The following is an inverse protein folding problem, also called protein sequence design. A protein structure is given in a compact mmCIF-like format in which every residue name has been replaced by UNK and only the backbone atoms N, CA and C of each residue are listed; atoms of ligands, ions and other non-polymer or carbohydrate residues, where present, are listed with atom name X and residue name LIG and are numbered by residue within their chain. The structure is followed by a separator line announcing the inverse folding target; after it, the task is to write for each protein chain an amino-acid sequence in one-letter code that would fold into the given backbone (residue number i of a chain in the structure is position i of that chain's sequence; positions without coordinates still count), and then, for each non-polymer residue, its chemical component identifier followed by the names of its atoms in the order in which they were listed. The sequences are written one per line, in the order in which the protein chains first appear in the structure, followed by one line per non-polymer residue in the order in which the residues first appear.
data_IF_688750247387
#
_entry.id   IF_688750247387
#
_cell.length_a   1.000
_cell.length_b   1.000
_cell.length_c   1.000
_cell.angle_alpha   90.00
_cell.angle_beta   90.00
_cell.angle_gamma   90.00
#
_symmetry.space_group_name_H-M   'P 1'
#
loop_
_entity.id
_entity.type
_entity.pdbx_description
1 polymer ?
#
# COMPACT_ATOMS: atom_id res chain seq x y z
N UNK A 1 11.94 -5.70 -0.27
CA UNK A 1 11.79 -5.72 -1.52
C UNK A 1 10.86 -6.96 -1.85
N UNK A 2 11.74 -8.17 -1.37
CA UNK A 2 11.22 -9.88 -1.43
C UNK A 2 10.39 -9.72 -0.82
N UNK A 3 9.54 -9.04 0.46
CA UNK A 3 8.66 -9.31 1.31
C UNK A 3 7.09 -8.94 0.31
N UNK A 4 7.34 -7.65 -0.40
CA UNK A 4 6.45 -7.32 -1.19
C UNK A 4 5.69 -8.25 -2.33
N UNK A 5 7.02 -8.53 -2.91
CA UNK A 5 7.03 -9.81 -3.99
C UNK A 5 6.58 -11.37 -3.37
N UNK A 6 6.71 -11.57 -1.97
CA UNK A 6 6.61 -12.69 -1.18
C UNK A 6 4.59 -12.62 -0.83
N UNK A 7 4.52 -11.36 -0.44
CA UNK A 7 2.89 -10.75 0.06
C UNK A 7 1.78 -10.90 -0.94
N UNK A 8 2.31 -10.32 -2.21
CA UNK A 8 1.48 -10.42 -3.31
C UNK A 8 1.80 -11.52 -4.44
N UNK A 9 2.46 -12.29 -4.30
CA UNK A 9 2.55 -13.96 -4.67
C UNK A 9 2.96 -13.81 -6.24
N UNK A 10 4.20 -12.90 -5.92
CA UNK A 10 4.70 -12.45 -7.01
C UNK A 10 3.75 -11.15 -8.33
N UNK A 11 2.89 -11.24 -8.17
CA UNK A 11 2.31 -9.78 -8.65
C UNK A 11 2.45 -8.60 -8.73
N UNK A 12 3.86 -8.03 -7.70
CA UNK A 12 4.26 -7.10 -7.67
C UNK A 12 5.36 -7.06 -7.20
N UNK A 13 6.29 -7.00 -8.25
CA UNK A 13 7.91 -6.72 -7.90
C UNK A 13 8.37 -5.57 -7.38
N UNK A 14 8.89 -4.42 -6.71
CA UNK A 14 9.35 -3.23 -6.86
C UNK A 14 11.05 -2.96 -6.93
N UNK A 15 11.02 -2.47 -8.13
CA UNK A 15 12.69 -2.24 -8.16
C UNK A 15 13.30 -1.10 -7.45
N UNK A 16 14.24 -0.72 -7.06
CA UNK A 16 15.04 0.19 -6.16
C UNK A 16 14.28 1.53 -6.54
N UNK A 17 14.18 2.37 -7.66
CA UNK A 17 13.73 3.49 -8.04
C UNK A 17 11.88 3.67 -8.20
N UNK A 18 11.00 2.61 -8.16
CA UNK A 18 9.99 2.57 -7.52
C UNK A 18 9.61 2.82 -6.33
N UNK A 19 10.50 1.87 -5.88
CA UNK A 19 10.04 1.67 -3.76
C UNK A 19 10.17 3.09 -3.12
N UNK A 20 11.72 4.09 -3.82
CA UNK A 20 12.23 5.19 -3.28
C UNK A 20 11.02 6.13 -3.74
N UNK A 21 10.75 5.68 -4.76
CA UNK A 21 9.71 7.27 -5.52
C UNK A 21 8.36 7.37 -5.09
N UNK A 22 7.91 5.17 -4.35
CA UNK A 22 6.59 5.63 -3.66
C UNK A 22 6.45 5.82 -2.05
N UNK A 23 8.14 5.73 -1.24
CA UNK A 23 8.42 6.35 -0.08
C UNK A 23 8.46 7.76 -0.13
N UNK A 24 8.57 8.64 -1.25
CA UNK A 24 8.63 9.98 -0.94
C UNK A 24 7.21 10.32 -1.23
N UNK A 25 6.50 9.45 -2.19
CA UNK A 25 4.83 9.80 -2.24
C UNK A 25 4.21 10.07 -1.06
N UNK A 26 4.75 8.77 0.01
CA UNK A 26 3.70 8.58 0.84
C UNK A 26 4.37 9.58 2.17
N UNK A 27 5.74 9.92 2.06
CA UNK A 27 6.24 10.97 3.11
C UNK A 27 5.55 12.52 2.70
N UNK A 28 5.54 13.03 1.46
CA UNK A 28 5.04 14.19 0.51
C UNK A 28 3.31 14.27 1.30
N UNK A 29 2.39 13.02 1.39
CA UNK A 29 1.16 13.11 1.45
C UNK A 29 0.88 12.63 3.27
N UNK A 30 2.17 12.95 3.76
CA UNK A 30 2.53 12.90 5.34
C UNK A 30 1.57 11.52 6.00
N UNK A 31 1.47 10.31 4.70
CA UNK A 31 0.53 9.20 5.30
C UNK A 31 1.90 8.25 6.13
N UNK A 32 2.96 8.24 5.82
CA UNK A 32 4.18 7.78 6.69
C UNK A 32 5.10 9.21 7.05
N UNK A 33 5.96 8.87 8.20
CA UNK A 33 6.90 9.95 8.99
C UNK A 33 7.95 9.07 9.16
N UNK A 34 9.55 9.42 9.05
CA UNK A 34 10.64 9.11 9.59
C UNK A 34 10.34 8.70 10.82
N UNK A 35 11.39 8.04 11.49
CA UNK A 35 11.10 6.66 12.33
C UNK A 35 12.80 6.54 13.12
N UNK A 36 12.80 7.25 14.35
CA UNK A 36 14.25 6.67 14.90
C UNK A 36 15.26 7.81 14.29
N UNK A 37 16.65 7.61 14.95
CA UNK A 37 17.18 8.98 15.17
C UNK A 37 18.06 8.10 13.50
N UNK A 38 18.35 9.35 12.45
CA UNK A 38 19.22 9.52 11.67
C UNK A 38 21.29 8.92 11.78
N UNK A 39 21.60 9.52 13.17
CA UNK A 39 22.58 9.27 13.82
C UNK A 39 23.80 7.87 13.60
N UNK A 40 22.89 7.07 13.97
CA UNK A 40 23.88 5.82 13.94
C UNK A 40 23.98 4.95 13.09
N UNK A 41 24.08 5.68 11.44
CA UNK A 41 24.39 4.74 10.20
C UNK A 41 23.07 3.72 10.54
N UNK A 42 22.39 3.52 10.50
CA UNK A 42 21.43 2.81 10.45
C UNK A 42 20.05 3.14 9.39
N UNK A 43 19.62 2.03 8.76
CA UNK A 43 18.65 2.17 7.50
C UNK A 43 17.13 3.17 8.11
N UNK A 44 16.93 4.19 7.08
CA UNK A 44 16.12 4.80 7.14
C UNK A 44 15.15 4.40 7.72
N UNK A 45 14.36 4.12 8.49
CA UNK A 45 12.97 3.80 8.69
C UNK A 45 11.68 4.26 8.94
N UNK A 46 10.62 4.07 9.08
CA UNK A 46 9.60 4.90 8.60
C UNK A 46 8.61 4.07 9.39
N UNK A 47 7.25 5.40 9.86
CA UNK A 47 6.08 4.89 10.70
C UNK A 47 4.84 5.17 10.04
N UNK A 48 3.96 4.57 9.82
CA UNK A 48 2.42 5.08 9.52
C UNK A 48 2.04 5.97 10.38
N UNK A 49 1.34 7.22 9.87
CA UNK A 49 0.74 8.42 10.91
C UNK A 49 -0.78 8.15 11.35
N UNK A 50 -1.10 8.63 11.79
CA UNK A 50 -2.76 8.53 12.11
C UNK A 50 -3.27 9.13 10.52
N UNK A 51 -3.01 9.91 10.50
CA UNK A 51 -3.66 10.54 8.60
C UNK A 51 -3.07 9.53 7.85
N UNK A 52 -2.07 8.37 7.76
CA UNK A 52 -1.85 7.26 6.81
C UNK A 52 -2.69 6.20 7.32
N UNK A 53 -2.98 5.75 8.82
CA UNK A 53 -4.24 4.59 9.41
C UNK A 53 -5.54 5.11 8.60
N UNK A 54 -5.94 6.31 8.37
CA UNK A 54 -7.28 6.79 8.02
C UNK A 54 -7.44 6.51 6.90
N UNK A 55 -6.39 6.72 5.84
CA UNK A 55 -6.28 7.18 4.46
C UNK A 55 -6.49 5.26 4.08
N UNK A 56 -5.58 4.30 4.29
CA UNK A 56 -5.59 2.54 4.90
C UNK A 56 -7.32 2.19 4.96
N UNK A 57 -7.73 2.77 5.94
CA UNK A 57 -9.23 2.63 6.14
C UNK A 57 -10.07 2.89 5.50
N UNK A 58 -10.07 4.28 4.47
CA UNK A 58 -10.65 4.43 3.36
C UNK A 58 -10.48 3.75 2.27
N UNK A 59 -9.32 3.37 2.02
CA UNK A 59 -8.96 2.74 0.81
C UNK A 59 -9.13 1.20 0.82
N UNK A 60 -9.49 0.17 2.26
CA UNK A 60 -10.23 -0.84 2.38
C UNK A 60 -11.51 -1.02 2.19
N UNK A 61 -12.49 0.14 2.62
CA UNK A 61 -13.67 0.57 2.00
C UNK A 61 -13.41 0.59 0.87
N UNK A 62 -13.18 1.22 -0.28
CA UNK A 62 -13.44 1.58 -1.81
C UNK A 62 -13.20 -0.27 -2.28
N UNK A 63 -12.33 -0.52 -1.85
CA UNK A 63 -11.40 -1.88 -2.35
C UNK A 63 -13.03 -3.06 -2.09
N UNK A 64 -13.29 -2.79 -1.16
CA UNK A 64 -14.79 -4.06 -0.82
C UNK A 64 -15.66 -3.63 -1.58
N UNK A 65 -16.14 -2.47 -2.02
CA UNK A 65 -17.40 -1.55 -2.90
C UNK A 65 -17.09 -2.30 -3.79
N UNK A 66 -15.46 -2.47 -4.50
CA UNK A 66 -15.06 -2.56 -6.07
C UNK A 66 -15.32 -3.97 -5.94
N UNK A 67 -15.06 -4.68 -5.01
CA UNK A 67 -15.07 -6.19 -5.18
C UNK A 67 -16.51 -6.83 -4.96
N UNK A 68 -17.48 -6.31 -3.85
CA UNK A 68 -18.83 -6.06 -4.27
C UNK A 68 -19.69 -6.29 -5.98
N UNK A 69 -19.05 -4.99 -6.04
CA UNK A 69 -19.59 -5.02 -7.54
C UNK A 69 -19.33 -5.80 -8.77
N UNK A 70 -18.11 -6.14 -8.52
CA UNK A 70 -17.49 -7.17 -9.57
C UNK A 70 -18.43 -8.36 -9.13
N UNK A 71 -18.10 -8.70 -7.93
CA UNK A 71 -18.66 -10.08 -8.16
C UNK A 71 -20.53 -10.26 -8.33
N UNK A 72 -21.35 -8.44 -8.37
CA UNK A 72 -22.79 -9.08 -8.70
C UNK A 72 -22.17 -9.28 -10.52
N UNK A 73 -21.72 -8.51 -11.34
CA UNK A 73 -21.88 -7.90 -12.21
C UNK A 73 -21.55 -9.75 -12.90
N UNK A 74 -20.54 -10.60 -12.56
CA UNK A 74 -20.13 -11.89 -12.57
C UNK A 74 -20.85 -12.88 -12.35
N UNK A 75 -21.78 -12.89 -11.40
CA UNK A 75 -22.64 -13.38 -11.38
C UNK A 75 -23.82 -13.68 -12.32
N UNK A 76 -24.19 -12.03 -12.92
CA UNK A 76 -25.36 -12.01 -13.59
C UNK A 76 -24.88 -12.17 -14.84
N UNK A 77 -23.74 -12.67 -15.43
CA UNK A 77 -23.31 -13.29 -16.41
C UNK A 77 -23.43 -14.76 -16.06
N UNK A 78 -23.46 -15.18 -15.41
CA UNK A 78 -23.58 -16.59 -15.15
C UNK A 78 -24.79 -17.22 -15.45
N UNK A 79 -25.99 -16.62 -15.07
CA UNK A 79 -27.21 -17.12 -14.94
C UNK A 79 -28.21 -16.23 -15.89
N UNK A 80 -27.64 -16.14 -17.29
CA UNK A 80 -27.49 -16.02 -18.56
C UNK A 80 -26.98 -17.01 -19.46
#
# INVERSE_FOLDING_TARGET
MRFIETATKGRVTLGAGTLYGAINALVKKQWIAPYGDEADGKKKAYIITNTGKQKVAEELRRMDEVLRLASTIIREDEDQ
#
